data_IF_065192902045
#
_entry.id   IF_065192902045
#
_cell.length_a   1.000
_cell.length_b   1.000
_cell.length_c   1.000
_cell.angle_alpha   90.00
_cell.angle_beta   90.00
_cell.angle_gamma   90.00
#
_symmetry.space_group_name_H-M   'P 1'
#
loop_
_entity.id
_entity.type
_entity.pdbx_description
1 polymer ?
#
# COMPACT_ATOMS: atom_id res chain seq x y z
N UNK A 1 0.95 -21.16 -16.12
CA UNK A 1 1.33 -20.79 -15.12
C UNK A 1 1.24 -19.29 -15.55
N UNK A 2 0.75 -18.81 -13.90
CA UNK A 2 0.40 -17.18 -13.32
C UNK A 2 1.65 -16.80 -13.36
N UNK A 3 1.45 -15.52 -14.40
CA UNK A 3 2.92 -14.30 -14.37
C UNK A 3 1.97 -13.02 -14.13
N UNK A 4 2.36 -12.29 -13.05
CA UNK A 4 2.44 -10.88 -13.02
C UNK A 4 2.72 -10.23 -14.05
N UNK A 5 1.42 -9.11 -14.69
CA UNK A 5 2.22 -7.85 -15.47
C UNK A 5 2.86 -6.68 -15.44
N UNK A 6 3.10 -6.66 -13.30
CA UNK A 6 3.52 -5.63 -12.51
C UNK A 6 5.05 -6.66 -12.45
N UNK A 7 5.67 -5.21 -11.87
CA UNK A 7 6.65 -5.65 -11.30
C UNK A 7 7.10 -6.06 -10.00
N UNK A 8 7.70 -7.12 -9.98
CA UNK A 8 7.96 -7.91 -8.72
C UNK A 8 9.60 -7.99 -8.37
N UNK A 9 9.24 -7.16 -6.94
CA UNK A 9 10.93 -6.34 -6.06
C UNK A 9 11.20 -7.80 -5.16
N UNK A 10 12.55 -7.89 -4.98
CA UNK A 10 13.23 -8.45 -4.08
C UNK A 10 12.43 -8.60 -2.58
N UNK A 11 12.75 -9.42 -1.88
CA UNK A 11 12.44 -9.73 -0.44
C UNK A 11 12.45 -8.79 0.24
N UNK A 12 11.82 -8.48 1.32
CA UNK A 12 12.21 -6.95 2.09
C UNK A 12 11.68 -7.15 3.21
N UNK A 13 12.31 -6.93 4.62
CA UNK A 13 11.47 -6.36 5.89
C UNK A 13 10.87 -5.22 5.61
N UNK A 14 9.34 -5.45 6.32
CA UNK A 14 8.33 -4.37 6.09
C UNK A 14 7.76 -3.94 7.10
N UNK A 15 8.45 -4.56 8.38
CA UNK A 15 8.14 -4.26 9.92
C UNK A 15 9.48 -4.61 10.51
N UNK A 16 9.52 -4.26 11.76
CA UNK A 16 11.01 -4.34 13.07
C UNK A 16 11.71 -3.89 12.53
N UNK A 17 13.31 -3.59 13.07
CA UNK A 17 13.97 -2.37 13.21
C UNK A 17 14.77 -2.24 11.51
N UNK A 18 14.60 -3.54 10.69
CA UNK A 18 15.28 -3.66 9.54
C UNK A 18 14.52 -3.50 8.52
N UNK A 19 12.87 -2.81 8.94
CA UNK A 19 12.19 -2.59 7.68
C UNK A 19 12.32 -1.69 6.83
N UNK A 20 12.44 -1.52 5.40
CA UNK A 20 13.13 -0.68 4.03
C UNK A 20 12.45 1.06 4.50
N UNK A 21 13.19 1.85 4.13
CA UNK A 21 13.13 3.02 4.14
C UNK A 21 11.54 3.58 3.57
N UNK A 22 10.82 2.55 2.40
CA UNK A 22 10.04 2.71 1.64
C UNK A 22 8.62 2.62 2.86
N UNK A 23 8.52 1.29 3.33
CA UNK A 23 7.64 0.60 4.23
C UNK A 23 7.86 1.79 5.71
N UNK A 24 8.65 2.06 6.46
CA UNK A 24 8.68 2.92 7.28
C UNK A 24 7.88 4.28 6.88
N UNK A 25 7.83 4.78 5.63
CA UNK A 25 7.79 6.21 4.97
C UNK A 25 6.25 5.44 4.74
N UNK A 26 5.48 4.53 4.28
CA UNK A 26 3.98 3.95 3.92
C UNK A 26 3.69 4.27 5.47
N UNK A 27 3.46 3.53 6.23
CA UNK A 27 3.22 3.03 7.91
C UNK A 27 3.23 4.35 8.17
N UNK A 28 4.22 5.38 8.30
CA UNK A 28 4.06 6.87 8.90
C UNK A 28 3.35 7.70 8.39
N UNK A 29 3.10 7.50 7.12
CA UNK A 29 1.94 8.63 6.28
C UNK A 29 0.40 8.32 6.85
N UNK A 30 0.12 6.42 6.63
CA UNK A 30 -0.78 6.22 7.06
C UNK A 30 -1.17 5.07 7.95
N UNK A 31 -0.72 4.89 9.00
CA UNK A 31 -0.87 4.59 10.60
C UNK A 31 -2.35 4.47 11.17
N UNK A 32 -2.42 3.08 11.69
CA UNK A 32 -3.67 3.01 12.69
C UNK A 32 -3.61 3.95 14.16
N UNK A 33 -4.62 3.78 14.54
CA UNK A 33 -4.54 4.40 15.98
C UNK A 33 -4.02 3.55 16.88
N UNK A 34 -4.11 2.53 16.84
CA UNK A 34 -3.13 0.90 17.73
C UNK A 34 -1.97 1.04 17.00
N UNK A 35 -0.93 1.30 16.36
CA UNK A 35 0.17 1.02 15.76
C UNK A 35 0.07 1.40 14.07
N UNK A 36 1.74 1.02 13.47
CA UNK A 36 1.52 1.48 12.20
C UNK A 36 1.82 -0.07 11.72
N UNK A 37 2.23 -1.01 12.46
CA UNK A 37 2.74 -1.82 12.05
C UNK A 37 1.95 -2.92 10.56
N UNK A 38 2.17 -3.63 9.60
CA UNK A 38 1.61 -3.92 8.17
C UNK A 38 1.39 -5.47 9.37
N UNK A 39 0.10 -5.70 9.36
CA UNK A 39 -0.54 -6.72 10.27
C UNK A 39 -0.52 -7.56 9.76
N UNK A 40 -0.64 -8.35 8.53
CA UNK A 40 -0.57 -9.19 7.29
C UNK A 40 -0.52 -8.99 5.74
N UNK A 41 -0.37 -9.99 5.35
CA UNK A 41 -0.27 -9.83 3.70
C UNK A 41 -1.14 -9.46 2.99
N UNK A 42 -0.43 -9.20 1.53
CA UNK A 42 -1.88 -8.20 0.97
C UNK A 42 -2.39 -7.11 1.33
N UNK A 43 -1.57 -6.06 2.89
CA UNK A 43 -1.51 -4.70 2.80
C UNK A 43 -1.53 -3.92 1.81
N UNK A 44 -2.63 -2.99 1.68
CA UNK A 44 -2.13 -1.98 0.09
C UNK A 44 -2.35 -0.83 0.59
N UNK A 45 -1.59 -0.13 0.33
CA UNK A 45 -1.24 1.40 -0.40
C UNK A 45 -1.42 2.08 -1.36
N UNK A 46 -2.43 3.54 -1.41
CA UNK A 46 -2.68 4.41 -2.82
C UNK A 46 -1.84 5.41 -2.31
N UNK A 47 -1.12 5.56 -3.42
CA UNK A 47 0.24 6.58 -3.90
C UNK A 47 -0.21 7.60 -4.75
N UNK A 48 -0.50 8.55 -4.82
CA UNK A 48 -0.90 9.08 -5.88
C UNK A 48 0.58 10.32 -6.67
N UNK A 49 -0.03 10.81 -7.41
CA UNK A 49 0.97 11.01 -8.85
C UNK A 49 1.89 12.61 -8.24
N UNK A 50 1.75 13.24 -6.58
CA UNK A 50 2.34 13.88 -5.98
C UNK A 50 3.38 13.21 -5.03
N UNK A 51 3.55 11.58 -5.15
CA UNK A 51 4.07 10.82 -4.16
C UNK A 51 3.14 11.05 -2.77
N UNK A 52 2.41 11.42 -2.81
CA UNK A 52 1.60 11.52 -1.23
C UNK A 52 0.56 9.74 -1.11
N UNK A 53 0.72 9.59 0.27
CA UNK A 53 0.30 8.23 0.63
C UNK A 53 -1.06 8.49 0.94
N UNK A 54 -2.21 8.76 0.06
CA UNK A 54 -3.35 8.93 0.40
C UNK A 54 -4.59 8.09 1.15
N UNK A 55 -3.87 6.70 0.74
CA UNK A 55 -4.74 5.89 1.32
C UNK A 55 -4.11 4.52 1.72
N UNK A 56 -4.72 3.38 3.10
CA UNK A 56 -3.97 2.32 3.41
C UNK A 56 -5.28 1.31 3.38
N UNK A 57 -5.54 0.36 2.81
CA UNK A 57 -5.86 -0.34 2.73
C UNK A 57 -5.86 -2.18 3.61
N UNK A 58 -6.64 -2.82 3.96
CA UNK A 58 -6.40 -4.01 5.30
C UNK A 58 -6.55 -4.90 3.94
N UNK A 59 -5.83 -6.39 4.24
CA UNK A 59 -5.68 -7.15 3.80
C UNK A 59 -6.46 -7.84 2.84
N UNK A 60 -8.05 -7.69 3.98
CA UNK A 60 -8.88 -8.37 3.61
C UNK A 60 -9.92 -7.61 2.33
N UNK A 61 -9.55 -6.04 2.25
CA UNK A 61 -10.03 -5.54 1.44
C UNK A 61 -9.80 -6.19 -0.12
N UNK A 62 -10.94 -6.42 -1.01
CA UNK A 62 -11.04 -6.62 -2.42
C UNK A 62 -10.36 -5.36 -3.20
N UNK A 63 -9.51 -5.72 -4.39
CA UNK A 63 -8.97 -4.58 -5.25
C UNK A 63 -9.77 -4.38 -5.71
N UNK A 64 -11.11 -4.60 -6.41
CA UNK A 64 -12.28 -3.89 -6.93
C UNK A 64 -12.78 -2.69 -5.92
N UNK A 65 -12.53 -3.09 -5.07
CA UNK A 65 -13.09 -2.35 -4.00
C UNK A 65 -12.22 -0.43 -3.66
N UNK A 66 -11.10 -0.87 -5.02
CA UNK A 66 -9.87 0.47 -4.65
C UNK A 66 -10.32 1.05 -5.99
N UNK A 67 -11.09 0.50 -6.95
CA UNK A 67 -10.76 0.86 -8.25
C UNK A 67 -11.49 2.37 -8.07
N UNK A 68 -12.68 2.60 -7.50
CA UNK A 68 -13.57 4.02 -7.32
C UNK A 68 -11.82 5.01 -6.92
N UNK A 69 -11.61 4.70 -5.83
CA UNK A 69 -10.74 5.76 -5.26
C UNK A 69 -9.53 5.71 -6.26
N UNK A 70 -9.05 5.21 -7.23
CA UNK A 70 -8.08 4.98 -8.46
C UNK A 70 -8.36 6.21 -9.69
N UNK A 71 -9.72 6.12 -9.69
CA UNK A 71 -10.27 6.99 -10.63
C UNK A 71 -10.42 7.96 -10.01
N UNK A 72 -10.91 8.13 -9.13
CA UNK A 72 -10.50 10.15 -8.60
C UNK A 72 -9.64 10.51 -8.51
N UNK A 73 -8.29 9.56 -8.28
CA UNK A 73 -7.36 10.37 -8.27
C UNK A 73 -6.56 10.44 -9.72
N UNK A 74 -7.20 9.87 -10.93
CA UNK A 74 -6.60 9.88 -12.38
C UNK A 74 -7.53 11.07 -12.86
N UNK A 75 -8.24 11.69 -11.60
CA UNK A 75 -9.55 12.76 -12.85
C UNK A 75 -10.74 11.90 -13.70
N UNK A 76 -11.01 10.69 -13.52
CA UNK A 76 -11.65 10.46 -14.66
C UNK A 76 -13.00 10.39 -13.71
N UNK A 77 -14.25 10.74 -14.11
CA UNK A 77 -15.24 10.74 -13.83
C UNK A 77 -16.38 9.75 -14.17
#
# INVERSE_FOLDING_TARGET
MFKAEFPIFDKVEVNGKNATPLYKFLKSEKGGYFGDAIKWNFTKFLVNKEGKVVERYAPTTSPLKIEKDIQNLLGSS
#
